data_IF_406783609530
#
_entry.id   IF_406783609530
#
_cell.length_a   1.000
_cell.length_b   1.000
_cell.length_c   1.000
_cell.angle_alpha   90.00
_cell.angle_beta   90.00
_cell.angle_gamma   90.00
#
_symmetry.space_group_name_H-M   'P 1'
#
loop_
_entity.id
_entity.type
_entity.pdbx_description
1 polymer ?
#
# COMPACT_ATOMS: atom_id res chain seq x y z
N UNK A 1 23.56 3.37 -3.96
CA UNK A 1 22.83 3.45 -2.75
C UNK A 1 21.88 2.54 -2.44
N UNK A 2 22.01 1.21 -2.18
CA UNK A 2 20.27 1.03 -1.81
C UNK A 2 19.68 2.38 -0.61
N UNK A 3 18.07 1.83 -0.79
CA UNK A 3 17.24 2.51 -0.12
C UNK A 3 17.91 2.74 1.36
N UNK A 4 18.11 3.63 1.72
CA UNK A 4 18.46 3.59 3.10
C UNK A 4 17.89 3.20 4.28
N UNK A 5 17.88 3.26 5.08
CA UNK A 5 17.65 2.14 6.48
C UNK A 5 16.02 3.45 6.86
N UNK A 6 17.12 4.93 7.13
CA UNK A 6 16.20 5.76 7.68
C UNK A 6 14.55 6.34 6.71
N UNK A 7 15.07 5.90 4.92
CA UNK A 7 14.01 6.41 3.87
C UNK A 7 12.78 5.09 4.05
N UNK A 8 13.11 4.18 4.65
CA UNK A 8 12.08 2.85 4.90
C UNK A 8 11.56 2.96 5.86
N UNK A 9 12.09 3.39 7.22
CA UNK A 9 11.35 3.67 8.33
C UNK A 9 10.88 5.16 8.60
N UNK A 10 11.07 5.88 7.68
CA UNK A 10 10.14 7.24 7.45
C UNK A 10 8.91 6.81 6.48
N UNK A 11 8.88 6.12 5.44
CA UNK A 11 7.85 5.29 4.66
C UNK A 11 6.98 4.55 6.02
N UNK A 12 7.64 3.73 6.61
CA UNK A 12 6.49 2.52 7.51
C UNK A 12 5.49 3.87 8.21
N UNK A 13 6.29 5.14 8.98
CA UNK A 13 5.78 5.60 9.63
C UNK A 13 4.91 6.47 9.17
N UNK A 14 4.71 7.12 8.11
CA UNK A 14 3.74 7.58 6.90
C UNK A 14 2.60 6.83 6.76
N UNK A 15 2.60 5.02 6.47
CA UNK A 15 1.91 4.14 6.35
C UNK A 15 1.09 4.39 7.86
N UNK A 16 1.76 3.96 9.26
CA UNK A 16 1.52 3.80 10.57
C UNK A 16 0.77 5.70 10.66
N UNK A 17 1.04 7.03 10.56
CA UNK A 17 -0.17 7.69 10.35
C UNK A 17 -1.49 7.58 10.00
N UNK A 18 -0.92 7.33 8.42
CA UNK A 18 -2.05 7.78 8.10
C UNK A 18 -3.18 6.12 8.40
N UNK A 19 -2.61 5.67 9.16
CA UNK A 19 -3.86 4.47 9.57
C UNK A 19 -4.62 4.81 10.50
N UNK A 20 -3.56 5.26 11.46
CA UNK A 20 -4.53 6.05 12.82
C UNK A 20 -4.95 6.96 12.31
N UNK A 21 -4.92 7.79 11.77
CA UNK A 21 -5.66 9.08 11.00
C UNK A 21 -7.14 8.43 10.56
N UNK A 22 -7.22 7.91 9.35
CA UNK A 22 -8.53 7.30 8.79
C UNK A 22 -8.81 6.20 9.38
N UNK A 23 -8.34 5.26 9.95
CA UNK A 23 -8.58 4.02 10.67
C UNK A 23 -8.38 3.92 12.47
N UNK A 24 -8.94 4.57 12.93
CA UNK A 24 -8.42 4.51 14.37
C UNK A 24 -8.64 3.62 15.17
N UNK A 25 -10.05 2.85 15.27
CA UNK A 25 -10.33 1.72 15.38
C UNK A 25 -9.51 0.35 15.22
N UNK A 26 -9.61 0.22 14.14
CA UNK A 26 -8.32 -0.61 13.67
C UNK A 26 -7.31 -0.20 14.04
N UNK A 27 -6.42 0.87 13.86
CA UNK A 27 -4.95 1.39 14.36
C UNK A 27 -4.33 0.99 15.37
N UNK A 28 -6.02 0.93 16.51
CA UNK A 28 -5.58 0.81 18.26
C UNK A 28 -5.73 -0.52 18.27
N UNK A 29 -6.53 -1.43 17.47
CA UNK A 29 -6.08 -2.86 17.48
C UNK A 29 -4.60 -3.60 16.76
N UNK A 30 -4.16 -2.96 16.18
CA UNK A 30 -2.74 -3.16 15.60
C UNK A 30 -1.43 -3.13 16.35
N UNK A 31 -1.83 -1.96 17.75
CA UNK A 31 -1.11 -2.22 18.70
C UNK A 31 -0.82 -2.93 19.46
N UNK A 32 -1.59 -4.06 19.56
CA UNK A 32 -1.72 -5.54 20.20
C UNK A 32 -0.72 -6.18 19.33
N UNK A 33 -0.16 -6.18 18.39
CA UNK A 33 0.78 -6.68 17.32
C UNK A 33 1.92 -6.66 17.62
N UNK A 34 3.46 -7.72 17.37
CA UNK A 34 4.62 -7.59 17.35
C UNK A 34 4.47 -6.15 16.76
N UNK A 35 5.83 -5.60 16.56
CA UNK A 35 6.50 -4.34 15.85
C UNK A 35 6.17 -4.46 14.41
N UNK A 36 6.76 -5.53 13.84
CA UNK A 36 6.77 -6.28 12.55
C UNK A 36 5.96 -6.87 11.99
N UNK A 37 4.84 -7.12 12.69
CA UNK A 37 3.55 -7.64 12.17
C UNK A 37 2.21 -6.15 11.97
N UNK A 38 2.63 -5.14 12.96
CA UNK A 38 2.21 -3.83 12.72
C UNK A 38 2.47 -3.11 11.72
N UNK A 39 3.99 -3.22 11.34
CA UNK A 39 3.85 -2.02 10.40
C UNK A 39 3.78 -3.14 8.90
N UNK A 40 3.85 -3.90 8.86
CA UNK A 40 3.06 -4.77 8.14
C UNK A 40 2.13 -4.74 7.52
N UNK A 41 1.18 -4.48 8.38
CA UNK A 41 -0.41 -4.34 8.74
C UNK A 41 -0.84 -3.05 7.98
N UNK A 42 -0.02 -1.80 8.70
CA UNK A 42 -0.14 -0.62 8.50
C UNK A 42 0.27 -0.10 6.81
N UNK A 43 1.42 -1.23 6.33
CA UNK A 43 1.77 -0.89 4.75
C UNK A 43 0.36 -1.57 3.82
N UNK A 44 0.01 -2.54 4.47
CA UNK A 44 -0.88 -2.98 3.46
C UNK A 44 -2.30 -2.12 3.54
N UNK A 45 -2.69 -1.47 4.51
CA UNK A 45 -3.49 -1.29 4.90
C UNK A 45 -3.69 0.31 3.77
N UNK A 46 -2.30 0.93 3.95
CA UNK A 46 -2.34 1.96 2.58
C UNK A 46 -2.41 1.87 1.31
N UNK A 47 -1.70 0.62 1.03
CA UNK A 47 -1.98 -0.17 -0.28
C UNK A 47 -3.61 -0.11 -0.80
N UNK A 48 -4.41 -0.57 -0.04
CA UNK A 48 -5.84 -1.01 0.06
C UNK A 48 -6.22 0.74 -0.29
N UNK A 49 -6.15 1.41 0.53
CA UNK A 49 -7.01 2.89 0.98
C UNK A 49 -5.98 3.50 -0.70
N UNK A 50 -5.36 3.53 -0.93
CA UNK A 50 -5.07 3.64 -2.16
C UNK A 50 -5.50 3.03 -3.59
N UNK A 51 -5.74 2.14 -3.36
CA UNK A 51 -6.42 1.53 -4.76
C UNK A 51 -7.82 2.01 -4.68
N UNK A 52 -8.34 1.83 -3.29
CA UNK A 52 -10.11 2.82 -3.50
C UNK A 52 -10.19 3.76 -3.66
N UNK A 53 -9.12 4.51 -3.26
CA UNK A 53 -9.00 6.24 -4.18
C UNK A 53 -9.08 6.22 -5.12
N UNK A 54 -7.86 5.16 -6.63
CA UNK A 54 -8.74 5.47 -7.74
C UNK A 54 -9.69 5.51 -8.37
N UNK A 55 -10.65 4.80 -7.64
CA UNK A 55 -11.92 4.81 -7.99
C UNK A 55 -13.17 5.52 -7.42
N UNK A 56 -12.69 5.74 -5.51
CA UNK A 56 -13.59 6.64 -4.92
C UNK A 56 -13.54 7.82 -4.70
N UNK A 57 -12.36 8.41 -4.66
CA UNK A 57 -12.18 9.66 -4.54
C UNK A 57 -13.22 10.72 -5.25
N UNK A 58 -13.66 12.23 -5.03
CA UNK A 58 -14.11 13.47 -5.62
C UNK A 58 -13.71 13.14 -6.73
N UNK A 59 -11.88 13.56 -6.97
CA UNK A 59 -11.52 13.65 -8.28
C UNK A 59 -11.83 12.82 -9.12
N UNK A 60 -11.29 11.24 -8.75
CA UNK A 60 -11.35 10.05 -9.91
C UNK A 60 -13.03 10.04 -10.00
N UNK A 61 -14.18 10.57 -9.56
CA UNK A 61 -16.12 10.25 -10.09
C UNK A 61 -16.29 11.51 -10.94
N UNK A 62 -14.93 12.37 -10.94
CA UNK A 62 -15.07 13.72 -11.68
C UNK A 62 -14.27 13.00 -13.33
N UNK A 63 -14.13 12.02 -13.51
CA UNK A 63 -12.61 11.49 -14.88
C UNK A 63 -13.89 10.65 -15.73
N UNK A 64 -13.84 10.92 -17.07
CA UNK A 64 -14.41 9.42 -17.99
C UNK A 64 -14.03 8.53 -17.23
N UNK A 65 -14.68 7.20 -17.95
CA UNK A 65 -14.64 5.92 -17.47
C UNK A 65 -13.70 5.21 -18.01
N UNK A 66 -13.30 5.89 -19.37
CA UNK A 66 -11.57 5.68 -20.25
C UNK A 66 -10.81 5.57 -19.04
N UNK A 67 -10.62 6.95 -18.92
CA UNK A 67 -9.30 7.39 -17.71
C UNK A 67 -9.27 6.26 -16.42
N UNK A 68 -10.48 6.14 -16.01
CA UNK A 68 -10.58 5.10 -14.64
C UNK A 68 -10.12 3.74 -14.97
N UNK A 69 -10.64 3.54 -15.81
CA UNK A 69 -9.83 1.94 -16.56
C UNK A 69 -8.72 1.91 -16.72
N UNK A 70 -7.90 2.95 -17.50
CA UNK A 70 -6.00 3.15 -17.26
C UNK A 70 -5.84 3.32 -16.34
N UNK A 71 -6.02 3.86 -15.22
CA UNK A 71 -5.49 3.95 -13.97
C UNK A 71 -5.59 2.59 -13.48
N UNK A 72 -6.70 1.93 -13.55
CA UNK A 72 -6.53 0.24 -12.66
C UNK A 72 -5.80 -0.50 -13.50
N UNK A 73 -5.27 -0.38 -14.91
CA UNK A 73 -4.31 -1.05 -15.72
C UNK A 73 -2.64 -0.56 -15.19
N UNK A 74 -2.64 0.56 -14.95
CA UNK A 74 -1.24 0.70 -14.37
C UNK A 74 -1.44 0.59 -12.93
N UNK A 75 -2.21 0.66 -12.07
CA UNK A 75 -1.82 -0.25 -10.83
C UNK A 75 -1.84 -1.24 -10.73
N UNK A 76 -2.09 -2.08 -11.87
CA UNK A 76 -2.33 -3.55 -11.59
C UNK A 76 -0.73 -3.70 -12.16
N UNK A 77 -0.56 -3.11 -13.27
CA UNK A 77 0.72 -3.51 -13.64
C UNK A 77 1.85 -2.99 -12.17
N UNK A 78 2.02 -1.85 -11.55
CA UNK A 78 2.38 -1.38 -10.80
C UNK A 78 2.92 -2.26 -9.44
N UNK A 79 1.08 -3.09 -9.44
CA UNK A 79 1.48 -3.90 -7.76
C UNK A 79 1.63 -5.36 -8.73
N UNK A 80 1.89 -5.53 -9.83
CA UNK A 80 2.82 -6.98 -10.53
C UNK A 80 4.08 -6.94 -10.40
N UNK A 81 4.61 -5.76 -10.75
CA UNK A 81 6.49 -4.59 -11.12
C UNK A 81 6.30 -5.40 -9.76
N UNK A 82 5.89 -4.63 -8.21
CA UNK A 82 6.25 -4.93 -6.55
C UNK A 82 6.62 -6.33 -6.55
N UNK A 83 5.83 -6.94 -6.79
CA UNK A 83 5.54 -8.51 -6.87
C UNK A 83 6.64 -8.71 -7.04
N UNK A 84 7.47 -8.36 -7.92
CA UNK A 84 8.84 -8.80 -8.58
C UNK A 84 9.99 -8.07 -7.92
N UNK A 85 9.73 -7.44 -6.90
CA UNK A 85 10.79 -6.33 -5.91
C UNK A 85 10.84 -5.17 -6.63
N UNK A 86 10.06 -4.39 -7.73
CA UNK A 86 10.41 -3.56 -8.08
C UNK A 86 9.86 -2.29 -7.79
N UNK A 87 10.52 -1.13 -7.06
CA UNK A 87 9.93 -0.04 -5.62
C UNK A 87 10.40 1.18 -6.64
N UNK A 88 9.20 1.90 -6.97
CA UNK A 88 9.50 3.43 -7.81
C UNK A 88 9.09 4.58 -6.60
N UNK A 89 8.23 4.22 -5.56
CA UNK A 89 8.12 4.91 -4.65
C UNK A 89 8.22 4.12 -2.73
N UNK A 90 7.67 5.30 -2.03
CA UNK A 90 7.54 4.54 -0.52
C UNK A 90 7.11 3.73 -0.31
N UNK A 91 5.57 3.60 -0.83
CA UNK A 91 4.62 2.66 -0.29
C UNK A 91 5.13 1.23 -1.36
N UNK A 92 5.68 1.61 -2.50
CA UNK A 92 6.13 0.25 -3.04
C UNK A 92 7.28 -0.20 -2.35
N UNK A 93 8.37 0.59 -2.02
CA UNK A 93 9.72 0.08 -0.79
C UNK A 93 8.63 -1.01 0.29
N UNK A 94 7.93 -0.04 1.51
CA UNK A 94 7.12 -0.93 2.33
C UNK A 94 6.50 -1.98 1.71
N UNK A 95 5.97 -2.17 0.88
CA UNK A 95 5.33 -3.19 0.37
C UNK A 95 6.41 -4.20 -0.05
N UNK A 96 7.29 -4.32 -0.72
CA UNK A 96 8.11 -4.93 -0.98
C UNK A 96 9.03 -5.48 0.16
N UNK A 97 9.37 -4.65 1.40
CA UNK A 97 10.11 -5.53 2.74
C UNK A 97 8.92 -6.37 3.13
N UNK A 98 7.46 -5.78 3.19
CA UNK A 98 6.28 -6.32 4.35
C UNK A 98 6.31 -7.86 3.05
N UNK A 99 6.38 -8.04 1.93
CA UNK A 99 6.44 -9.61 1.11
C UNK A 99 7.80 -10.29 1.16
N UNK A 100 8.55 -10.02 1.63
CA UNK A 100 10.10 -10.51 1.69
C UNK A 100 9.98 -11.14 3.07
N UNK A 101 9.19 -10.38 4.28
CA UNK A 101 9.00 -10.62 5.77
C UNK A 101 8.05 -11.65 5.98
N UNK A 102 6.87 -11.18 5.17
CA UNK A 102 5.49 -12.34 5.61
C UNK A 102 5.31 -12.52 3.75
N UNK A 103 5.61 -13.46 3.59
CA UNK A 103 5.53 -13.76 1.82
C UNK A 103 3.66 -13.97 1.58
N UNK A 104 3.69 -13.63 1.01
CA UNK A 104 1.54 -13.98 0.46
C UNK A 104 1.56 -13.58 -1.67
N UNK A 105 0.96 -14.58 -1.75
CA UNK A 105 0.47 -14.43 -3.01
C UNK A 105 -0.40 -13.31 -3.88
N UNK A 106 0.08 -12.92 -4.79
CA UNK A 106 -0.51 -11.62 -5.82
C UNK A 106 -2.28 -11.61 -5.73
N UNK A 107 -2.71 -12.56 -5.92
CA UNK A 107 -4.52 -12.77 -6.17
C UNK A 107 -5.25 -11.73 -5.41
N UNK A 108 -5.18 -11.63 -4.22
CA UNK A 108 -5.62 -11.18 -3.11
C UNK A 108 -5.53 -9.89 -3.63
N UNK A 109 -4.58 -9.36 -3.82
CA UNK A 109 -4.20 -7.57 -4.23
C UNK A 109 -4.96 -7.28 -5.80
N UNK A 110 -4.68 -8.30 -6.77
CA UNK A 110 -5.53 -8.49 -7.94
C UNK A 110 -7.10 -8.47 -8.03
N UNK A 111 -7.38 -8.95 -7.34
CA UNK A 111 -9.05 -9.22 -6.62
C UNK A 111 -9.77 -7.92 -6.24
N UNK A 112 -8.59 -7.19 -5.50
CA UNK A 112 -9.35 -5.40 -4.96
C UNK A 112 -9.30 -4.75 -6.02
N UNK A 113 -8.32 -4.93 -7.26
CA UNK A 113 -8.33 -4.33 -8.44
C UNK A 113 -9.53 -4.12 -9.44
#
# INVERSE_FOLDING_TARGET
>A
MPLASPDLDAAFEACRRETAEWAKTFYIGTLLLPSEKRRAIWAIYVWCRRTDELMDSPEAQARPVEELAERLDRWEEKTRALFDGRVEDDLDAVMVDTLERFPQGIQPYLDMI
#
